data_IF_980554635885
#
_entry.id   IF_980554635885
#
_cell.length_a   1.000
_cell.length_b   1.000
_cell.length_c   1.000
_cell.angle_alpha   90.00
_cell.angle_beta   90.00
_cell.angle_gamma   90.00
#
_symmetry.space_group_name_H-M   'P 1'
#
loop_
_entity.id
_entity.type
_entity.pdbx_description
1 polymer ?
#
# COMPACT_ATOMS: atom_id res chain seq x y z
N UNK A 1 65.52 -50.57 9.72
CA UNK A 1 65.16 -51.62 9.24
C UNK A 1 64.02 -51.17 7.96
N UNK A 2 64.81 -51.68 5.97
CA UNK A 2 63.87 -51.50 5.27
C UNK A 2 62.58 -52.38 5.13
N UNK A 3 61.33 -52.06 5.01
CA UNK A 3 60.51 -52.91 4.80
C UNK A 3 60.40 -53.16 3.29
N UNK A 4 59.76 -54.52 2.93
CA UNK A 4 59.60 -54.68 1.58
C UNK A 4 58.48 -53.91 0.83
N UNK A 5 59.15 -52.97 -0.26
CA UNK A 5 57.73 -52.14 -0.68
C UNK A 5 56.76 -53.46 -1.22
N UNK A 6 55.59 -53.01 -1.01
CA UNK A 6 54.43 -53.40 -1.56
C UNK A 6 54.37 -52.81 -2.94
N UNK A 7 54.28 -53.69 -4.02
CA UNK A 7 53.70 -53.84 -5.76
C UNK A 7 52.49 -52.64 -5.63
N UNK A 8 52.39 -51.69 -6.39
CA UNK A 8 50.99 -51.21 -7.31
C UNK A 8 49.90 -51.95 -6.98
N UNK A 9 50.48 -53.65 -8.05
CA UNK A 9 49.67 -54.35 -8.93
C UNK A 9 48.67 -54.59 -7.52
N UNK A 10 49.52 -55.07 -6.03
CA UNK A 10 49.19 -55.74 -4.99
C UNK A 10 48.18 -54.83 -4.41
N UNK A 11 48.51 -53.55 -4.30
CA UNK A 11 47.11 -52.38 -3.59
C UNK A 11 45.93 -52.39 -4.69
N UNK A 12 46.13 -52.36 -5.87
CA UNK A 12 45.16 -53.02 -6.65
C UNK A 12 44.00 -53.63 -6.34
N UNK A 13 44.93 -54.91 -6.56
CA UNK A 13 43.91 -55.86 -6.10
C UNK A 13 43.71 -56.24 -5.06
N UNK A 14 44.36 -55.18 -3.83
CA UNK A 14 43.60 -55.34 -2.44
C UNK A 14 42.38 -54.31 -2.25
N UNK A 15 42.58 -53.35 -3.16
CA UNK A 15 41.55 -52.40 -3.35
C UNK A 15 39.99 -52.77 -3.86
N UNK A 16 40.65 -53.77 -5.30
CA UNK A 16 39.35 -54.52 -6.03
C UNK A 16 38.73 -55.27 -4.90
N UNK A 17 39.43 -56.31 -4.30
CA UNK A 17 38.54 -57.10 -3.14
C UNK A 17 38.17 -56.25 -1.97
N UNK A 18 38.07 -55.18 -1.65
CA UNK A 18 37.38 -54.49 -0.66
C UNK A 18 36.05 -54.21 -1.31
N UNK A 19 36.61 -53.23 -2.67
CA UNK A 19 35.46 -52.90 -3.73
C UNK A 19 34.36 -54.25 -3.39
N UNK A 20 34.65 -55.19 -3.72
CA UNK A 20 33.77 -55.95 -4.42
C UNK A 20 33.16 -56.61 -2.87
N UNK A 21 33.84 -56.53 -1.84
CA UNK A 21 33.37 -57.23 -0.62
C UNK A 21 32.45 -55.85 -0.34
N UNK A 22 32.05 -54.64 -0.67
CA UNK A 22 31.46 -53.26 -0.61
C UNK A 22 31.80 -52.89 1.06
N UNK A 23 32.88 -52.98 1.08
CA UNK A 23 33.54 -52.08 2.41
C UNK A 23 34.12 -51.05 1.68
N UNK A 24 33.90 -49.78 2.54
CA UNK A 24 34.84 -48.65 2.77
C UNK A 24 36.37 -48.76 2.35
N UNK A 25 36.85 -48.16 1.27
CA UNK A 25 38.40 -48.64 0.88
C UNK A 25 39.23 -47.27 1.85
N UNK A 26 39.74 -47.71 2.70
CA UNK A 26 40.63 -46.67 3.38
C UNK A 26 42.36 -46.98 3.60
N UNK A 27 43.06 -46.52 3.67
CA UNK A 27 44.15 -46.72 3.79
C UNK A 27 44.83 -47.88 4.80
N UNK A 28 44.07 -48.12 5.92
CA UNK A 28 44.03 -48.99 7.14
C UNK A 28 43.52 -50.03 6.14
N UNK A 29 42.88 -50.26 5.64
CA UNK A 29 41.88 -51.08 5.18
C UNK A 29 42.57 -51.96 3.95
N UNK A 30 43.50 -51.13 2.94
CA UNK A 30 44.20 -51.60 1.99
C UNK A 30 45.23 -52.65 3.13
N UNK A 31 46.00 -51.78 4.43
CA UNK A 31 47.20 -52.28 5.13
C UNK A 31 46.95 -53.41 5.56
N UNK A 32 45.33 -53.86 6.13
CA UNK A 32 45.18 -55.10 6.24
C UNK A 32 44.99 -55.99 5.34
N UNK A 33 45.09 -56.00 3.93
CA UNK A 33 44.83 -56.71 3.52
C UNK A 33 46.15 -57.31 2.29
N UNK A 34 46.93 -56.07 2.28
CA UNK A 34 48.53 -56.31 1.81
C UNK A 34 49.04 -56.49 2.83
N UNK A 35 49.15 -56.66 4.44
CA UNK A 35 50.02 -57.53 5.57
C UNK A 35 50.73 -56.06 5.90
N UNK A 36 50.99 -55.27 5.50
CA UNK A 36 52.05 -53.79 5.56
C UNK A 36 52.04 -52.77 4.51
N UNK A 37 52.63 -52.10 5.10
CA UNK A 37 52.90 -50.77 4.60
C UNK A 37 52.45 -49.31 4.88
N UNK A 38 52.90 -48.48 3.99
CA UNK A 38 52.46 -47.31 5.19
C UNK A 38 50.99 -46.54 4.20
N UNK A 39 49.84 -46.75 5.04
CA UNK A 39 48.19 -46.33 4.72
C UNK A 39 47.93 -45.18 4.25
N UNK A 40 48.67 -44.21 3.37
CA UNK A 40 48.82 -42.81 2.92
C UNK A 40 49.42 -42.93 1.56
N UNK A 41 50.54 -44.10 1.62
CA UNK A 41 50.76 -44.92 0.23
C UNK A 41 50.06 -45.78 -0.43
N UNK A 42 49.20 -46.58 0.40
CA UNK A 42 48.74 -47.53 0.11
C UNK A 42 46.85 -46.99 -0.86
N UNK A 43 46.52 -46.36 -0.22
CA UNK A 43 45.47 -45.05 -0.51
C UNK A 43 45.58 -44.41 -1.91
N UNK A 44 46.77 -43.74 -1.61
CA UNK A 44 47.05 -42.57 -2.95
C UNK A 44 47.60 -43.68 -4.46
N UNK A 45 48.09 -44.63 -4.16
CA UNK A 45 47.48 -45.57 -5.18
C UNK A 45 46.68 -45.60 -6.23
N UNK A 46 45.80 -45.84 -5.05
CA UNK A 46 44.54 -46.90 -5.14
C UNK A 46 43.68 -45.80 -6.16
N UNK A 47 43.83 -44.50 -5.25
CA UNK A 47 43.34 -43.20 -6.11
C UNK A 47 43.79 -42.88 -7.05
N UNK A 48 45.23 -42.78 -7.38
CA UNK A 48 45.66 -42.86 -8.84
C UNK A 48 45.33 -43.27 -9.79
N UNK A 49 44.68 -45.05 -9.33
CA UNK A 49 44.24 -45.81 -10.28
C UNK A 49 42.72 -45.37 -10.70
N UNK A 50 42.00 -45.09 -9.51
CA UNK A 50 40.41 -44.98 -9.39
C UNK A 50 40.35 -43.51 -11.09
N UNK A 51 41.09 -42.83 -10.66
CA UNK A 51 41.49 -41.13 -11.55
C UNK A 51 41.49 -41.92 -13.10
N UNK A 52 42.57 -42.46 -12.93
CA UNK A 52 42.81 -43.01 -14.09
C UNK A 52 41.73 -44.09 -15.10
N UNK A 53 41.29 -44.93 -14.35
CA UNK A 53 40.24 -45.61 -15.01
C UNK A 53 39.19 -44.52 -15.42
N UNK A 54 38.66 -43.32 -14.37
CA UNK A 54 37.69 -42.51 -14.62
C UNK A 54 38.21 -41.82 -15.99
N UNK A 55 39.20 -41.39 -16.22
CA UNK A 55 39.48 -40.74 -17.38
C UNK A 55 39.78 -41.49 -18.98
N UNK A 56 39.87 -42.77 -18.57
CA UNK A 56 40.13 -43.68 -20.01
C UNK A 56 38.48 -43.98 -20.29
N UNK A 57 37.39 -43.75 -19.57
CA UNK A 57 35.95 -44.29 -19.91
C UNK A 57 34.99 -43.32 -20.25
N UNK A 58 35.68 -41.87 -20.84
CA UNK A 58 34.86 -41.11 -20.87
C UNK A 58 35.53 -40.63 -22.53
N UNK A 59 35.01 -41.33 -23.44
CA UNK A 59 35.13 -40.59 -25.17
C UNK A 59 35.22 -39.03 -24.97
N UNK A 60 36.15 -38.07 -25.51
CA UNK A 60 36.16 -36.72 -25.26
C UNK A 60 35.25 -36.15 -26.90
N UNK A 61 34.02 -36.37 -26.38
CA UNK A 61 33.18 -35.91 -27.62
C UNK A 61 32.69 -34.31 -27.76
N UNK A 62 33.25 -33.92 -27.29
CA UNK A 62 32.66 -32.25 -27.00
C UNK A 62 33.50 -31.18 -27.79
N UNK A 63 33.54 -31.95 -29.00
CA UNK A 63 34.10 -30.98 -30.15
C UNK A 63 33.47 -30.87 -31.85
N UNK A 64 32.28 -31.83 -31.48
CA UNK A 64 31.51 -31.81 -32.67
C UNK A 64 30.28 -30.36 -32.93
N UNK A 65 30.71 -29.56 -33.55
CA UNK A 65 29.62 -28.89 -33.80
C UNK A 65 28.60 -28.97 -34.04
N UNK A 66 27.51 -28.15 -34.01
CA UNK A 66 25.86 -28.51 -33.63
C UNK A 66 26.04 -28.85 -35.79
N UNK A 67 25.42 -30.10 -36.34
CA UNK A 67 25.16 -30.79 -37.41
C UNK A 67 24.42 -29.39 -38.43
N UNK A 68 24.86 -28.86 -39.47
CA UNK A 68 24.16 -27.99 -40.44
C UNK A 68 22.66 -27.96 -40.76
N UNK A 69 22.37 -29.11 -40.78
CA UNK A 69 21.02 -29.22 -40.67
C UNK A 69 19.84 -29.33 -39.80
N UNK A 70 20.44 -29.60 -38.63
CA UNK A 70 19.87 -28.78 -37.33
C UNK A 70 19.64 -27.40 -36.95
N UNK A 71 21.25 -26.85 -37.27
CA UNK A 71 21.28 -25.36 -37.54
C UNK A 71 20.29 -24.91 -38.42
N UNK A 72 19.81 -25.55 -39.58
CA UNK A 72 18.89 -25.05 -40.84
C UNK A 72 17.53 -24.44 -39.83
N UNK A 73 17.28 -26.87 -39.51
CA UNK A 73 15.98 -26.43 -38.56
C UNK A 73 15.23 -25.54 -37.71
N UNK A 74 16.83 -25.28 -36.98
CA UNK A 74 16.45 -24.46 -35.97
C UNK A 74 16.21 -23.16 -36.50
N UNK A 75 17.15 -22.60 -36.94
CA UNK A 75 16.87 -21.21 -37.42
C UNK A 75 15.22 -20.83 -38.08
N UNK A 76 14.77 -21.97 -39.10
CA UNK A 76 13.76 -22.37 -39.59
C UNK A 76 12.82 -22.31 -38.59
N UNK A 77 12.76 -22.37 -37.70
CA UNK A 77 11.73 -22.38 -36.13
C UNK A 77 11.89 -21.27 -35.64
N UNK A 78 13.25 -20.80 -35.59
CA UNK A 78 13.74 -19.76 -34.04
C UNK A 78 12.82 -18.61 -35.01
N UNK A 79 12.95 -18.34 -36.44
CA UNK A 79 12.13 -17.23 -37.30
C UNK A 79 10.31 -16.83 -36.80
N UNK A 80 9.83 -17.94 -37.16
CA UNK A 80 8.66 -17.88 -36.69
C UNK A 80 7.71 -17.58 -35.34
N UNK A 81 8.89 -18.70 -34.49
CA UNK A 81 8.36 -18.40 -33.27
C UNK A 81 8.86 -16.85 -32.39
N UNK A 82 9.86 -16.55 -33.42
CA UNK A 82 10.11 -14.78 -32.52
C UNK A 82 8.76 -13.95 -33.48
N UNK A 83 8.54 -13.96 -34.33
CA UNK A 83 7.46 -13.59 -35.07
C UNK A 83 6.07 -13.89 -33.92
N UNK A 84 5.76 -14.99 -33.72
CA UNK A 84 4.96 -14.95 -32.85
C UNK A 84 4.97 -14.30 -31.29
N UNK A 85 6.07 -14.27 -31.04
CA UNK A 85 6.46 -13.93 -29.35
C UNK A 85 6.42 -12.12 -30.19
N UNK A 86 6.66 -11.61 -30.77
CA UNK A 86 6.29 -10.55 -31.08
C UNK A 86 4.47 -9.66 -31.11
N UNK A 87 4.43 -10.51 -32.55
CA UNK A 87 2.58 -10.20 -32.07
C UNK A 87 2.23 -10.72 -31.08
N UNK A 88 2.30 -11.37 -30.17
CA UNK A 88 1.44 -11.65 -28.91
C UNK A 88 1.90 -10.45 -27.81
N UNK A 89 3.21 -9.99 -27.91
CA UNK A 89 3.30 -8.50 -27.30
C UNK A 89 2.70 -7.07 -27.70
N UNK A 90 3.10 -7.23 -29.24
CA UNK A 90 1.67 -6.05 -30.03
C UNK A 90 0.27 -6.19 -29.29
N UNK A 91 -0.33 -7.52 -29.05
CA UNK A 91 -1.51 -7.74 -28.87
C UNK A 91 -1.98 -7.62 -27.15
N UNK A 92 -1.02 -7.67 -26.35
CA UNK A 92 -0.92 -7.62 -25.14
C UNK A 92 -0.77 -5.96 -24.57
N UNK A 93 0.04 -5.38 -25.56
CA UNK A 93 0.16 -3.67 -25.80
C UNK A 93 -1.09 -3.38 -26.00
N UNK A 94 -1.45 -3.61 -27.25
CA UNK A 94 -2.82 -2.74 -27.22
C UNK A 94 -4.03 -3.16 -26.52
N UNK A 95 -4.55 -4.59 -26.11
CA UNK A 95 -5.54 -4.68 -25.40
C UNK A 95 -5.17 -3.86 -23.39
N UNK A 96 -3.64 -3.67 -23.62
CA UNK A 96 -3.38 -2.72 -22.55
C UNK A 96 -3.85 -1.69 -22.60
N UNK A 97 -3.26 -1.02 -23.51
CA UNK A 97 -3.70 0.34 -23.89
C UNK A 97 -5.30 0.69 -23.94
N UNK A 98 -5.85 -0.30 -24.69
CA UNK A 98 -7.52 -0.25 -24.74
C UNK A 98 -8.41 -0.26 -23.14
N UNK A 99 -7.60 -1.12 -22.58
CA UNK A 99 -8.24 -1.52 -21.21
C UNK A 99 -7.89 0.00 -20.04
N UNK A 100 -6.98 0.91 -20.30
CA UNK A 100 -6.14 1.43 -19.71
C UNK A 100 -7.31 2.98 -19.99
N UNK A 101 -7.12 3.15 -21.73
CA UNK A 101 -8.47 3.83 -22.20
C UNK A 101 -9.53 4.00 -21.52
N UNK A 102 -9.96 3.02 -21.60
CA UNK A 102 -11.37 2.97 -20.94
C UNK A 102 -11.75 2.88 -19.23
N UNK A 103 -10.86 2.28 -18.46
CA UNK A 103 -10.68 2.57 -17.60
C UNK A 103 -10.55 4.19 -16.71
N UNK A 104 -9.72 4.94 -17.33
CA UNK A 104 -9.25 6.28 -17.39
C UNK A 104 -10.69 7.07 -17.62
N UNK A 105 -10.89 6.93 -19.21
CA UNK A 105 -12.58 7.26 -19.40
C UNK A 105 -13.46 6.86 -18.09
N UNK A 106 -13.89 5.59 -17.87
CA UNK A 106 -14.83 5.72 -16.92
C UNK A 106 -14.28 6.56 -15.73
N UNK A 107 -12.87 6.59 -15.23
CA UNK A 107 -13.09 7.52 -14.08
C UNK A 107 -12.82 8.88 -14.00
N UNK A 108 -13.05 9.50 -15.13
CA UNK A 108 -13.27 10.79 -15.49
C UNK A 108 -14.33 11.21 -15.43
N UNK A 109 -15.11 9.82 -16.00
CA UNK A 109 -16.59 10.27 -15.82
C UNK A 109 -17.24 10.23 -14.34
N UNK A 110 -16.77 9.32 -13.60
CA UNK A 110 -17.11 9.24 -12.03
C UNK A 110 -16.89 10.30 -11.53
N UNK A 111 -15.27 10.92 -11.71
CA UNK A 111 -15.14 12.38 -10.99
C UNK A 111 -15.57 13.52 -11.70
N UNK A 112 -15.74 13.36 -13.11
CA UNK A 112 -16.92 14.64 -13.17
C UNK A 112 -18.22 14.56 -12.53
N UNK A 113 -18.95 13.45 -12.64
CA UNK A 113 -20.14 13.44 -11.65
C UNK A 113 -20.31 13.82 -10.45
N UNK A 114 -19.10 12.97 -9.48
CA UNK A 114 -18.94 14.20 -7.79
C UNK A 114 -18.71 15.09 -8.41
N UNK A 115 -18.01 15.59 -8.78
CA UNK A 115 -17.36 17.15 -8.90
C UNK A 115 -19.44 17.98 -9.32
N UNK A 116 -19.47 17.53 -10.32
CA UNK A 116 -21.29 18.29 -10.63
C UNK A 116 -22.05 18.23 -9.35
N UNK A 117 -22.12 17.25 -8.51
CA UNK A 117 -22.78 16.99 -7.29
C UNK A 117 -22.53 17.56 -6.29
N UNK A 118 -20.79 17.84 -6.52
CA UNK A 118 -20.27 18.60 -4.98
C UNK A 118 -20.78 20.28 -5.43
N UNK A 119 -20.85 20.70 -6.88
CA UNK A 119 -21.11 21.72 -7.57
C UNK A 119 -22.40 22.42 -7.29
N UNK A 120 -23.41 21.47 -7.19
CA UNK A 120 -24.61 21.45 -7.06
C UNK A 120 -24.77 21.79 -5.43
N UNK A 121 -24.57 20.55 -4.34
CA UNK A 121 -24.66 21.01 -3.34
C UNK A 121 -24.03 22.34 -2.69
N UNK A 122 -22.61 22.81 -3.47
CA UNK A 122 -22.62 24.13 -2.81
C UNK A 122 -23.40 25.32 -3.13
N UNK A 123 -23.96 25.40 -4.85
CA UNK A 123 -25.28 25.68 -4.68
C UNK A 123 -26.34 26.43 -4.07
N UNK A 124 -26.77 25.04 -3.62
CA UNK A 124 -27.92 24.86 -2.71
C UNK A 124 -28.04 25.45 -1.33
N UNK A 125 -26.72 25.29 -0.67
CA UNK A 125 -26.09 25.31 0.10
C UNK A 125 -25.89 26.83 0.53
N UNK A 126 -25.15 27.78 -0.17
CA UNK A 126 -24.94 28.91 -0.98
C UNK A 126 -26.50 29.75 -0.64
N UNK A 127 -27.12 29.23 -1.75
CA UNK A 127 -28.91 29.89 -1.50
C UNK A 127 -29.58 29.61 -0.38
N UNK A 128 -29.13 28.55 0.42
CA UNK A 128 -29.75 28.47 2.12
C UNK A 128 -28.96 29.37 3.21
N UNK A 129 -27.94 29.61 3.18
CA UNK A 129 -27.04 30.52 3.44
C UNK A 129 -27.85 32.18 3.59
N UNK A 130 -27.69 32.69 2.04
CA UNK A 130 -28.87 33.93 1.96
C UNK A 130 -29.61 33.94 2.01
N UNK A 131 -30.29 33.09 2.37
CA UNK A 131 -32.20 32.52 2.95
C UNK A 131 -32.32 33.00 4.03
N UNK A 132 -31.12 32.29 5.06
CA UNK A 132 -30.81 32.55 6.53
C UNK A 132 -30.13 34.28 6.92
N UNK A 133 -29.26 34.48 5.83
CA UNK A 133 -29.08 36.11 6.07
C UNK A 133 -29.76 36.69 6.23
N UNK A 134 -31.20 36.87 5.16
CA UNK A 134 -31.88 37.89 5.29
C UNK A 134 -32.75 37.80 6.23
N UNK A 135 -33.25 36.29 6.62
CA UNK A 135 -33.99 36.56 8.05
C UNK A 135 -33.98 37.05 9.00
N UNK A 136 -32.02 36.72 9.37
CA UNK A 136 -31.39 37.20 10.70
C UNK A 136 -31.25 38.84 10.27
N UNK A 137 -31.20 39.15 9.25
CA UNK A 137 -31.71 40.37 9.01
C UNK A 137 -32.88 41.34 9.18
N UNK A 138 -34.19 40.22 9.18
CA UNK A 138 -35.47 41.01 9.54
C UNK A 138 -35.17 41.09 10.96
N UNK A 139 -34.93 39.80 11.41
CA UNK A 139 -35.10 39.47 12.94
C UNK A 139 -34.32 40.45 13.58
N UNK A 140 -33.75 41.12 12.91
CA UNK A 140 -31.92 42.06 13.90
C UNK A 140 -33.70 43.26 13.57
N UNK A 141 -33.70 43.44 12.54
CA UNK A 141 -34.43 45.10 12.31
C UNK A 141 -35.59 45.08 13.26
N UNK A 142 -36.42 43.82 13.23
CA UNK A 142 -37.59 44.00 14.31
C UNK A 142 -37.12 44.22 15.43
N UNK A 143 -35.70 43.51 16.11
CA UNK A 143 -35.81 43.17 17.47
C UNK A 143 -35.06 44.88 17.81
N UNK A 144 -34.38 45.79 16.69
CA UNK A 144 -34.44 46.69 16.96
C UNK A 144 -35.23 47.80 17.14
N UNK A 145 -36.45 47.86 15.73
CA UNK A 145 -37.72 48.21 16.03
C UNK A 145 -38.51 48.35 17.64
N UNK A 146 -38.32 46.87 18.01
CA UNK A 146 -39.10 46.85 19.24
C UNK A 146 -38.65 47.26 20.80
N UNK A 147 -36.95 47.14 20.30
CA UNK A 147 -36.12 48.00 21.27
C UNK A 147 -36.45 49.09 21.37
N UNK A 148 -36.31 49.97 20.45
CA UNK A 148 -36.90 51.30 20.22
C UNK A 148 -38.62 51.37 20.61
N UNK A 149 -39.55 51.17 20.69
CA UNK A 149 -41.19 51.10 20.70
C UNK A 149 -40.96 50.85 22.23
N UNK A 150 -40.46 49.85 22.90
CA UNK A 150 -40.38 49.45 24.32
C UNK A 150 -39.49 50.96 25.09
N UNK A 151 -38.40 51.61 24.55
CA UNK A 151 -38.21 52.48 24.73
C UNK A 151 -39.05 53.77 25.23
N UNK A 152 -39.61 54.10 23.72
CA UNK A 152 -40.84 55.35 23.98
C UNK A 152 -41.72 54.68 25.36
N UNK A 153 -41.98 53.64 25.25
CA UNK A 153 -43.50 53.44 26.22
C UNK A 153 -43.03 52.92 27.66
N UNK A 154 -41.84 53.41 27.54
CA UNK A 154 -41.03 53.19 28.98
C UNK A 154 -40.95 54.77 29.59
N UNK A 155 -40.71 55.75 28.61
CA UNK A 155 -40.66 57.21 28.63
C UNK A 155 -42.17 57.70 29.11
N UNK A 156 -42.92 57.04 27.98
CA UNK A 156 -44.59 57.75 28.00
C UNK A 156 -45.32 57.28 29.66
N UNK A 157 -45.26 55.93 29.92
CA UNK A 157 -44.85 55.33 31.70
C UNK A 157 -44.45 56.57 32.41
N UNK A 158 -43.07 57.13 32.49
CA UNK A 158 -42.65 57.67 33.09
C UNK A 158 -43.36 58.94 33.45
N UNK A 159 -43.75 59.44 32.35
CA UNK A 159 -44.27 61.21 31.99
C UNK A 159 -45.33 60.71 33.07
N UNK A 160 -46.72 59.78 32.43
CA UNK A 160 -47.69 59.53 33.03
C UNK A 160 -47.86 59.04 34.87
N UNK A 161 -46.83 58.23 35.23
CA UNK A 161 -46.16 58.43 36.77
C UNK A 161 -46.18 59.92 37.25
N UNK A 162 -45.65 60.46 36.78
CA UNK A 162 -45.32 62.14 37.24
C UNK A 162 -46.42 62.93 37.31
N UNK A 163 -47.62 62.82 36.44
CA UNK A 163 -48.75 63.62 35.85
C UNK A 163 -49.40 62.90 36.92
N UNK A 164 -49.52 61.73 37.32
CA UNK A 164 -50.52 61.26 38.02
C UNK A 164 -49.97 61.76 40.07
N UNK A 165 -48.99 61.45 39.68
CA UNK A 165 -48.32 62.11 41.37
C UNK A 165 -48.63 63.42 41.62
N UNK A 166 -48.49 64.67 40.29
CA UNK A 166 -48.65 66.03 40.60
C UNK A 166 -49.99 65.85 40.35
N UNK A 167 -51.11 65.27 39.95
CA UNK A 167 -52.81 65.22 40.00
C UNK A 167 -52.94 65.22 41.84
N UNK A 168 -52.62 63.97 41.87
CA UNK A 168 -52.38 63.61 43.50
C UNK A 168 -52.25 64.36 44.45
N UNK A 169 -50.88 65.16 44.20
CA UNK A 169 -51.24 66.00 45.33
C UNK A 169 -51.69 67.65 45.22
N UNK A 170 -52.23 67.98 43.89
CA UNK A 170 -52.80 68.74 43.70
C UNK A 170 -54.45 68.43 44.40
N UNK A 171 -55.00 67.59 44.11
CA UNK A 171 -55.97 67.01 44.81
C UNK A 171 -56.30 67.14 46.12
N UNK A 172 -55.20 66.61 46.91
CA UNK A 172 -54.65 66.76 48.43
C UNK A 172 -55.11 68.45 48.82
N UNK A 173 -54.44 69.37 47.84
CA UNK A 173 -54.40 70.25 48.51
C UNK A 173 -55.62 70.87 48.49
N UNK A 174 -56.61 70.86 47.06
CA UNK A 174 -57.65 71.21 47.35
C UNK A 174 -58.64 70.62 47.93
N UNK A 175 -58.52 69.55 48.57
CA UNK A 175 -59.50 69.17 49.34
C UNK A 175 -59.27 69.45 50.85
N UNK A 176 -58.08 69.62 51.05
CA UNK A 176 -57.63 70.45 52.57
C UNK A 176 -57.89 71.79 52.64
N UNK A 177 -58.28 72.49 51.88
CA UNK A 177 -58.98 73.95 51.64
C UNK A 177 -60.13 73.62 51.49
N UNK A 178 -61.05 72.80 50.97
CA UNK A 178 -62.24 72.53 50.75
C UNK A 178 -63.08 72.39 52.75
N UNK A 179 -61.82 71.35 52.80
CA UNK A 179 -61.86 70.74 54.56
C UNK A 179 -62.09 72.29 55.14
N UNK A 180 -60.98 73.42 55.38
CA UNK A 180 -61.25 74.50 55.82
C UNK A 180 -61.84 75.31 56.06
N UNK A 181 -62.10 75.76 54.57
CA UNK A 181 -63.76 76.55 54.25
C UNK A 181 -64.91 76.01 54.70
N UNK A 182 -64.95 74.78 54.88
CA UNK A 182 -66.08 74.35 55.68
C UNK A 182 -66.30 74.47 56.58
N UNK A 183 -65.00 74.20 57.71
CA UNK A 183 -64.95 74.53 59.11
C UNK A 183 -65.25 75.91 59.11
N UNK A 184 -65.08 77.26 58.05
CA UNK A 184 -65.57 78.70 58.94
C UNK A 184 -66.91 79.00 58.85
N UNK A 185 -67.44 77.97 57.98
CA UNK A 185 -69.08 78.22 58.09
C UNK A 185 -69.59 77.69 59.14
#
# INVERSE_FOLDING_TARGET
MRHPEISNEAIIAAGKKLQEAGRRITGFGLRKMTGGGSPDRLLRVWEEHCEAERNQVRPSARTQGIPKDIEHSLKDLASPLMDCVRQLALELYEKSETHIQQQTASDMEMSRKEQEKARAELLDAQSMLQELEEDLGYARAERIKLSSELKSARKDIEILQRQVSELERSLAVAQEKYHHEGALK
#
